data_IF_435457566752
#
_entry.id   IF_435457566752
#
_cell.length_a   1.000
_cell.length_b   1.000
_cell.length_c   1.000
_cell.angle_alpha   90.00
_cell.angle_beta   90.00
_cell.angle_gamma   90.00
#
_symmetry.space_group_name_H-M   'P 1'
#
loop_
_entity.id
_entity.type
_entity.pdbx_description
1 polymer ?
#
# COMPACT_ATOMS: atom_id res chain seq x y z
N UNK A 1 -15.03 5.87 0.84
CA UNK A 1 -15.74 5.47 -0.30
C UNK A 1 -14.71 3.87 -0.24
N UNK A 2 -15.43 2.82 -0.51
CA UNK A 2 -15.09 1.35 -0.23
C UNK A 2 -15.00 0.79 -1.77
N UNK A 3 -14.51 1.40 -2.50
CA UNK A 3 -15.21 0.91 -3.84
C UNK A 3 -14.44 -0.77 -4.44
N UNK A 4 -14.67 -1.49 -5.43
CA UNK A 4 -14.09 -2.62 -5.44
C UNK A 4 -12.79 -2.69 -5.39
N UNK A 5 -11.69 -1.73 -6.44
CA UNK A 5 -10.83 -2.03 -5.78
C UNK A 5 -9.69 -1.54 -4.56
N UNK A 6 -10.41 -0.59 -3.70
CA UNK A 6 -10.23 -0.92 -2.20
C UNK A 6 -10.21 -1.93 -1.37
N UNK A 7 -11.40 -2.99 -1.56
CA UNK A 7 -11.59 -4.08 -1.36
C UNK A 7 -10.67 -5.47 -2.16
N UNK A 8 -10.76 -5.19 -2.78
CA UNK A 8 -10.59 -6.42 -3.69
C UNK A 8 -9.26 -6.46 -4.45
N UNK A 9 -8.33 -5.85 -4.75
CA UNK A 9 -6.68 -5.48 -5.22
C UNK A 9 -6.01 -6.19 -3.86
N UNK A 10 -5.34 -7.00 -4.48
CA UNK A 10 -4.53 -8.16 -4.37
C UNK A 10 -3.30 -7.29 -2.88
N UNK A 11 -3.15 -6.49 -3.60
CA UNK A 11 -1.84 -5.33 -2.53
C UNK A 11 -2.56 -3.71 -3.21
N UNK A 12 -2.52 -3.20 -2.09
CA UNK A 12 -3.15 -1.70 -2.21
C UNK A 12 -1.99 -0.54 -1.57
N UNK A 13 -1.47 -0.27 -3.12
CA UNK A 13 -0.48 1.16 -2.42
C UNK A 13 -1.38 2.89 -2.27
N UNK A 14 -1.00 2.93 -0.85
CA UNK A 14 -1.49 4.16 -0.38
C UNK A 14 0.23 5.40 -1.01
N UNK A 15 -0.06 5.84 -2.30
CA UNK A 15 1.26 6.80 -2.51
C UNK A 15 1.04 8.10 -2.12
N UNK A 16 2.03 8.89 -2.42
CA UNK A 16 2.14 10.29 -2.33
C UNK A 16 1.56 10.69 -0.20
N UNK A 17 2.51 10.25 0.24
CA UNK A 17 2.13 10.33 1.59
C UNK A 17 3.06 11.72 2.30
N UNK A 18 3.71 11.95 1.35
CA UNK A 18 4.40 13.40 2.24
C UNK A 18 3.59 14.32 1.75
N UNK A 19 2.73 14.32 0.92
CA UNK A 19 1.56 15.69 0.58
C UNK A 19 0.94 15.42 2.05
N UNK A 20 0.84 14.46 2.90
CA UNK A 20 0.00 14.13 3.76
C UNK A 20 -0.67 15.78 4.46
N UNK A 21 0.56 16.24 4.82
CA UNK A 21 0.81 17.85 6.01
C UNK A 21 0.10 19.03 4.93
N UNK A 22 0.09 19.18 4.01
CA UNK A 22 -0.10 19.91 2.92
C UNK A 22 -1.77 19.91 2.57
N UNK A 23 -2.13 18.72 2.57
CA UNK A 23 -3.70 18.09 2.01
C UNK A 23 -4.48 17.63 3.10
N UNK A 24 -4.18 18.33 4.27
CA UNK A 24 -5.00 17.64 5.49
C UNK A 24 -5.61 16.63 5.72
N UNK A 25 -4.47 15.63 5.35
CA UNK A 25 -4.89 14.37 4.97
C UNK A 25 -4.31 13.87 6.47
N UNK A 26 -4.90 12.73 6.69
CA UNK A 26 -4.79 11.95 8.16
C UNK A 26 -4.24 10.51 8.21
N UNK A 27 -2.45 9.85 7.99
CA UNK A 27 -2.77 8.78 7.34
C UNK A 27 -2.81 8.01 8.71
N UNK A 28 -3.35 8.18 10.08
CA UNK A 28 -3.58 7.21 11.06
C UNK A 28 -4.61 6.97 11.29
N UNK A 29 -5.80 7.73 10.17
CA UNK A 29 -7.35 7.29 9.63
C UNK A 29 -7.41 6.53 8.23
N UNK A 30 -6.31 6.77 7.60
CA UNK A 30 -5.95 6.16 6.45
C UNK A 30 -6.03 4.45 6.81
N UNK A 31 -4.88 4.26 7.72
CA UNK A 31 -4.62 3.10 8.17
C UNK A 31 -5.13 2.07 8.77
N UNK A 32 -6.22 2.39 9.56
CA UNK A 32 -7.13 1.91 10.46
C UNK A 32 -8.33 1.94 9.56
N UNK A 33 -8.68 2.98 8.49
CA UNK A 33 -9.93 2.23 7.71
C UNK A 33 -9.30 1.37 6.94
N UNK A 34 -8.41 1.60 6.02
CA UNK A 34 -7.67 0.37 5.32
C UNK A 34 -7.47 -1.05 5.75
N UNK A 35 -6.98 -0.79 7.18
CA UNK A 35 -7.46 -2.44 7.54
C UNK A 35 -8.63 -2.82 7.85
N UNK A 36 -9.49 -2.13 8.22
CA UNK A 36 -11.21 -2.37 8.21
C UNK A 36 -12.24 -2.29 6.80
N UNK A 37 -11.21 -2.38 5.78
CA UNK A 37 -11.88 -2.79 4.16
C UNK A 37 -11.43 -3.05 3.38
N UNK A 38 -10.11 -3.80 4.16
CA UNK A 38 -9.20 -4.92 3.50
C UNK A 38 -8.76 -6.47 4.12
N UNK A 39 -9.57 -6.12 5.59
CA UNK A 39 -9.66 -7.37 6.16
C UNK A 39 -7.72 -7.77 6.31
N UNK A 40 -7.64 -8.87 5.58
CA UNK A 40 -5.98 -9.70 5.88
C UNK A 40 -5.02 -9.21 4.74
N UNK A 41 -5.65 -8.50 3.22
CA UNK A 41 -5.35 -8.00 2.34
C UNK A 41 -4.26 -6.79 2.11
N UNK A 42 -2.80 -6.99 2.21
CA UNK A 42 -1.93 -6.09 2.47
C UNK A 42 -2.08 -4.66 1.27
N UNK A 43 -1.80 -3.53 2.09
CA UNK A 43 -1.26 -2.19 1.45
C UNK A 43 -0.27 -1.69 2.66
N UNK A 44 0.08 -0.67 1.66
CA UNK A 44 1.89 -0.01 1.79
C UNK A 44 1.68 1.49 1.64
N UNK A 45 1.94 2.25 2.42
CA UNK A 45 2.33 4.04 2.47
C UNK A 45 3.98 3.69 1.69
N UNK A 46 3.38 4.56 0.37
CA UNK A 46 4.45 5.08 0.08
C UNK A 46 5.07 6.97 -0.27
N UNK A 47 5.74 7.05 -0.33
CA UNK A 47 6.44 8.28 -0.76
C UNK A 47 7.58 7.79 -2.08
N UNK A 48 6.87 7.06 -3.39
CA UNK A 48 7.69 6.72 -4.32
C UNK A 48 8.53 7.85 -5.05
N UNK A 49 8.62 8.97 -4.82
CA UNK A 49 9.51 9.95 -5.20
C UNK A 49 11.14 9.66 -4.68
N UNK A 50 10.90 9.77 -3.15
CA UNK A 50 11.74 9.50 -2.23
C UNK A 50 11.98 8.03 -1.67
N UNK A 51 11.52 6.88 -2.77
CA UNK A 51 11.54 5.79 -2.46
C UNK A 51 11.17 4.94 -1.60
N UNK A 52 10.22 5.88 -0.39
CA UNK A 52 10.31 5.13 0.82
C UNK A 52 8.96 3.98 0.86
N UNK A 53 8.62 2.95 1.29
CA UNK A 53 7.73 1.49 0.41
C UNK A 53 8.12 1.40 -0.71
N UNK A 54 9.24 1.68 -1.59
CA UNK A 54 9.37 0.98 -2.62
C UNK A 54 9.68 -0.64 -2.63
N UNK A 55 10.71 -1.08 -1.28
CA UNK A 55 11.06 -2.08 -1.17
C UNK A 55 10.20 -3.03 -0.72
N UNK A 56 8.68 -2.83 0.11
CA UNK A 56 8.14 -3.41 0.34
C UNK A 56 7.28 -3.84 -0.46
N UNK A 57 6.86 -3.10 -1.45
CA UNK A 57 5.81 -3.52 -2.94
C UNK A 57 6.71 -4.24 -3.73
N UNK A 58 8.41 -4.32 -3.76
CA UNK A 58 9.23 -5.22 -4.31
C UNK A 58 9.25 -6.22 -3.81
N UNK A 59 9.25 -6.98 -2.63
CA UNK A 59 9.15 -7.67 -1.61
C UNK A 59 8.01 -8.30 -1.80
N UNK A 60 6.99 -8.10 -1.65
CA UNK A 60 5.15 -8.20 -2.30
C UNK A 60 5.69 -8.99 -3.97
N UNK A 61 5.42 -8.09 -4.61
CA UNK A 61 5.80 -8.84 -6.04
C UNK A 61 6.79 -10.17 -6.05
N UNK A 62 7.58 -10.19 -5.73
CA UNK A 62 9.00 -11.27 -6.11
C UNK A 62 7.95 -12.61 -4.95
N UNK A 63 7.67 -12.25 -3.94
CA UNK A 63 7.00 -13.33 -2.54
C UNK A 63 5.45 -13.74 -4.15
N UNK A 64 4.80 -12.86 -4.32
CA UNK A 64 3.54 -13.12 -4.60
C UNK A 64 3.16 -13.32 -6.12
N UNK A 65 4.30 -12.97 -7.09
CA UNK A 65 4.25 -12.15 -8.89
C UNK A 65 5.50 -13.31 -9.50
N UNK A 66 6.11 -13.31 -8.67
CA UNK A 66 7.56 -13.85 -8.96
C UNK A 66 7.24 -15.33 -8.54
N UNK A 67 7.93 -16.12 -9.91
CA UNK A 67 8.80 -17.80 -9.32
C UNK A 67 9.93 -17.58 -8.94
N UNK A 68 10.08 -18.15 -7.58
CA UNK A 68 11.48 -17.68 -6.87
C UNK A 68 12.49 -18.19 -7.67
N UNK A 69 13.00 -17.10 -8.01
CA UNK A 69 14.14 -17.10 -8.85
C UNK A 69 15.54 -17.91 -7.65
N UNK A 70 15.01 -18.47 -7.67
CA UNK A 70 16.08 -19.27 -6.77
C UNK A 70 17.44 -19.43 -7.74
N UNK A 71 18.80 -18.92 -7.23
CA UNK A 71 20.39 -19.18 -8.20
C UNK A 71 20.14 -20.37 -7.74
#
# INVERSE_FOLDING_TARGET
>A
KGGPAIRFSDLMIINKIELAPYVGADLEVMDRDSKKMREERPFVFCDLKSYKGLEDVIAWLEKECFFALNP
#
